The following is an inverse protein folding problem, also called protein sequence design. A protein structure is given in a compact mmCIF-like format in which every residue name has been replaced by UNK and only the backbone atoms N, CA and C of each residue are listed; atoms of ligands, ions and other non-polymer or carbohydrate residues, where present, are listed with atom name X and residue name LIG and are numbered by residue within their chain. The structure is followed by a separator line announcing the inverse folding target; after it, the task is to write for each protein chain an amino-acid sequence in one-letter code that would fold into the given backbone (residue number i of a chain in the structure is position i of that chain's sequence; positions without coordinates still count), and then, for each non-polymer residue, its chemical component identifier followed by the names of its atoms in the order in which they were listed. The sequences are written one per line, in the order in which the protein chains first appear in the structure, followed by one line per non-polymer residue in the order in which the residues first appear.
data_IF_713388671076
#
_entry.id   IF_713388671076
#
_cell.length_a   1.000
_cell.length_b   1.000
_cell.length_c   1.000
_cell.angle_alpha   90.00
_cell.angle_beta   90.00
_cell.angle_gamma   90.00
#
_symmetry.space_group_name_H-M   'P 1'
#
loop_
_entity.id
_entity.type
_entity.pdbx_description
1 polymer ?
#
# COMPACT_ATOMS: atom_id res chain seq x y z
N UNK A 1 -31.51 32.62 8.99
CA UNK A 1 -31.36 32.69 7.69
C UNK A 1 -32.65 32.25 6.89
N UNK A 2 -33.70 32.26 6.68
CA UNK A 2 -34.69 31.58 6.28
C UNK A 2 -34.29 31.16 4.73
N UNK A 3 -34.95 29.86 4.20
CA UNK A 3 -34.10 28.88 2.97
C UNK A 3 -35.12 30.06 1.80
N UNK A 4 -35.69 31.21 1.87
CA UNK A 4 -36.20 31.64 0.88
C UNK A 4 -35.18 33.20 0.52
N UNK A 5 -34.35 33.73 2.16
CA UNK A 5 -33.57 34.79 1.67
C UNK A 5 -32.55 34.16 0.92
N UNK A 6 -31.89 33.09 1.27
CA UNK A 6 -30.37 32.30 0.32
C UNK A 6 -31.00 31.85 -0.42
N UNK A 7 -31.99 31.81 -1.35
CA UNK A 7 -32.46 31.69 -2.03
C UNK A 7 -32.57 32.52 -3.22
N UNK A 8 -32.73 33.75 -2.68
CA UNK A 8 -33.03 34.95 -3.24
C UNK A 8 -31.92 35.57 -3.83
N UNK A 9 -30.68 35.36 -2.73
CA UNK A 9 -29.55 35.90 -2.88
C UNK A 9 -28.67 35.18 -4.28
N UNK A 10 -28.84 33.81 -4.24
CA UNK A 10 -28.02 32.60 -5.31
C UNK A 10 -28.56 32.86 -6.31
N UNK A 11 -29.99 33.58 -6.33
CA UNK A 11 -30.94 33.99 -8.11
C UNK A 11 -29.84 35.26 -8.08
N UNK A 12 -30.08 35.90 -7.53
CA UNK A 12 -29.34 37.54 -7.86
C UNK A 12 -27.89 37.30 -8.18
N UNK A 13 -27.25 36.94 -7.75
CA UNK A 13 -25.80 36.70 -7.84
C UNK A 13 -25.61 36.00 -9.48
N UNK A 14 -26.62 34.68 -9.68
CA UNK A 14 -26.51 33.85 -10.58
C UNK A 14 -27.09 34.97 -12.06
N UNK A 15 -27.90 35.69 -11.81
CA UNK A 15 -28.73 36.50 -12.76
C UNK A 15 -27.24 37.67 -13.13
N UNK A 16 -26.92 38.44 -12.41
CA UNK A 16 -25.77 39.04 -12.67
C UNK A 16 -24.59 38.76 -13.49
N UNK A 17 -24.25 37.42 -14.20
CA UNK A 17 -23.17 36.84 -14.37
C UNK A 17 -24.04 36.81 -16.00
N UNK A 18 -23.06 36.91 -17.24
CA UNK A 18 -23.21 36.82 -18.39
C UNK A 18 -23.39 35.40 -18.46
N UNK A 19 -23.73 34.89 -19.51
CA UNK A 19 -24.07 33.38 -19.75
C UNK A 19 -22.80 32.82 -19.99
N UNK A 20 -22.34 33.19 -20.99
CA UNK A 20 -20.99 32.55 -21.23
C UNK A 20 -19.97 32.53 -20.32
N UNK A 21 -20.22 33.60 -19.23
CA UNK A 21 -18.80 33.11 -17.96
C UNK A 21 -19.40 32.43 -17.02
N UNK A 22 -21.00 32.07 -16.93
CA UNK A 22 -21.00 31.19 -16.32
C UNK A 22 -21.04 29.95 -16.77
N UNK A 23 -21.31 29.91 -17.90
CA UNK A 23 -20.95 28.45 -18.89
C UNK A 23 -19.29 27.46 -18.61
N UNK A 24 -18.28 29.09 -18.65
CA UNK A 24 -16.77 29.02 -18.60
C UNK A 24 -16.60 28.45 -16.95
N UNK A 25 -17.57 29.18 -15.62
CA UNK A 25 -17.39 29.16 -14.68
C UNK A 25 -17.52 27.26 -14.12
N UNK A 26 -19.05 26.82 -14.41
CA UNK A 26 -19.18 25.44 -14.16
C UNK A 26 -18.46 24.66 -15.31
N UNK A 27 -17.28 24.74 -16.05
CA UNK A 27 -16.38 24.12 -16.75
C UNK A 27 -15.15 24.09 -15.64
N UNK A 28 -15.03 24.69 -15.55
CA UNK A 28 -13.73 25.33 -14.74
C UNK A 28 -13.70 24.47 -13.11
N UNK A 29 -15.20 24.97 -12.52
CA UNK A 29 -15.66 24.29 -11.13
C UNK A 29 -15.53 22.69 -11.37
N UNK A 30 -16.43 22.24 -12.05
CA UNK A 30 -16.73 20.82 -12.78
C UNK A 30 -15.42 19.93 -12.59
N UNK A 31 -14.29 20.54 -13.81
CA UNK A 31 -12.88 19.68 -13.47
C UNK A 31 -12.19 20.09 -12.45
N UNK A 32 -12.27 20.90 -11.56
CA UNK A 32 -11.60 21.02 -10.45
C UNK A 32 -12.19 19.97 -9.04
N UNK A 33 -13.44 19.85 -8.98
CA UNK A 33 -14.00 18.99 -8.34
C UNK A 33 -13.68 17.51 -8.83
N UNK A 34 -13.71 17.38 -10.02
CA UNK A 34 -12.85 16.11 -10.68
C UNK A 34 -11.87 15.36 -10.58
N UNK A 35 -10.87 16.25 -10.15
CA UNK A 35 -9.74 16.06 -9.87
C UNK A 35 -9.11 16.30 -8.23
N UNK A 36 -10.35 17.04 -7.69
CA UNK A 36 -10.03 17.31 -6.36
C UNK A 36 -10.59 15.64 -5.51
N UNK A 37 -11.90 15.15 -5.98
CA UNK A 37 -12.02 13.58 -5.87
C UNK A 37 -10.68 12.51 -6.54
N UNK A 38 -10.71 12.38 -7.44
CA UNK A 38 -9.87 11.95 -8.14
C UNK A 38 -8.36 11.58 -7.05
N UNK A 39 -7.92 12.87 -6.43
CA UNK A 39 -6.64 13.19 -5.90
C UNK A 39 -7.22 12.60 -3.90
N UNK A 40 -8.13 13.09 -3.99
CA UNK A 40 -8.49 12.06 -2.49
C UNK A 40 -8.74 10.69 -2.12
N UNK A 41 -8.91 10.17 -3.73
CA UNK A 41 -9.63 8.46 -4.16
C UNK A 41 -8.33 8.23 -4.27
N UNK A 42 -7.32 8.70 -4.45
CA UNK A 42 -5.61 8.25 -5.12
C UNK A 42 -5.17 8.14 -3.44
N UNK A 43 -5.39 9.37 -2.44
CA UNK A 43 -4.74 9.42 -0.93
C UNK A 43 -5.36 8.03 0.13
N UNK A 44 -6.85 7.96 -0.41
CA UNK A 44 -7.35 6.26 0.52
C UNK A 44 -6.70 5.36 -0.63
N UNK A 45 -6.30 4.90 -1.77
CA UNK A 45 -5.86 4.06 -2.53
C UNK A 45 -4.40 3.92 -1.92
N UNK A 46 -3.84 4.93 -1.52
CA UNK A 46 -2.44 4.94 -1.12
C UNK A 46 -2.47 4.50 0.64
N UNK A 47 -3.50 4.80 0.96
CA UNK A 47 -3.40 4.41 2.57
C UNK A 47 -4.24 2.87 2.93
N UNK A 48 -4.94 2.53 1.89
CA UNK A 48 -5.21 1.00 2.10
C UNK A 48 -4.16 0.26 1.37
N UNK A 49 -3.11 0.90 0.08
CA UNK A 49 -2.05 -0.13 0.00
C UNK A 49 -0.76 0.04 1.03
N UNK A 50 -0.84 0.76 2.04
CA UNK A 50 -0.26 0.83 3.10
C UNK A 50 -0.55 0.34 4.35
N UNK A 51 -2.06 0.03 4.71
CA UNK A 51 -2.65 -0.77 5.46
C UNK A 51 -2.28 -2.53 5.49
N UNK A 52 -2.53 -2.84 4.38
CA UNK A 52 -1.91 -4.45 4.31
C UNK A 52 -0.03 -4.51 3.92
N UNK A 53 0.40 -3.07 4.01
CA UNK A 53 1.57 -3.07 3.74
C UNK A 53 2.55 -2.20 4.98
N UNK A 54 2.27 -1.90 6.03
CA UNK A 54 2.80 -1.57 7.49
C UNK A 54 3.40 -2.38 7.20
N UNK A 55 4.36 -3.03 6.60
CA UNK A 55 5.93 -3.71 7.01
C UNK A 55 6.69 -2.36 6.98
N UNK A 56 7.51 -1.75 7.59
CA UNK A 56 7.89 -0.35 7.59
C UNK A 56 9.02 -0.65 6.29
N UNK A 57 9.45 -0.15 5.73
CA UNK A 57 10.33 -0.07 4.67
C UNK A 57 11.59 0.32 5.37
N UNK A 58 11.48 0.15 6.25
CA UNK A 58 13.59 0.65 6.73
C UNK A 58 14.31 -0.64 6.25
N UNK A 59 14.47 0.23 4.87
CA UNK A 59 15.98 0.08 4.29
C UNK A 59 17.18 -0.24 5.63
N UNK A 60 17.12 -1.76 6.14
CA UNK A 60 17.78 -2.17 6.83
C UNK A 60 17.96 -3.42 6.01
N UNK A 61 19.21 -4.39 5.64
CA UNK A 61 19.65 -5.27 4.87
C UNK A 61 19.06 -6.12 4.54
N UNK A 62 18.92 -6.58 3.45
CA UNK A 62 18.07 -7.57 2.77
C UNK A 62 18.99 -8.95 3.47
N UNK A 63 19.09 -9.02 4.87
CA UNK A 63 19.19 -10.37 5.30
C UNK A 63 18.21 -11.40 6.00
N UNK A 64 17.66 -11.89 4.63
CA UNK A 64 16.42 -12.40 5.01
C UNK A 64 16.15 -13.24 6.61
N UNK A 65 15.21 -13.23 7.32
CA UNK A 65 14.85 -13.90 8.45
C UNK A 65 15.22 -15.40 8.88
N UNK A 66 15.07 -15.35 7.27
CA UNK A 66 14.98 -17.16 7.16
C UNK A 66 15.19 -17.55 5.91
N UNK A 67 16.04 -18.34 6.34
CA UNK A 67 16.75 -19.26 5.22
C UNK A 67 16.92 -20.76 5.01
N UNK A 68 16.29 -21.22 3.43
CA UNK A 68 16.04 -22.55 3.17
C UNK A 68 17.04 -22.90 1.79
N UNK A 69 17.10 -23.76 1.71
CA UNK A 69 18.15 -24.43 1.17
C UNK A 69 17.27 -24.68 -0.63
N UNK A 70 17.68 -24.18 -1.77
CA UNK A 70 16.89 -25.04 -3.07
C UNK A 70 16.82 -26.27 -3.47
N UNK A 71 17.69 -26.79 -2.77
CA UNK A 71 17.22 -28.44 -2.80
C UNK A 71 16.76 -29.30 -1.56
N UNK A 72 16.35 -28.08 -0.48
CA UNK A 72 15.68 -28.66 0.74
C UNK A 72 14.35 -28.63 0.84
N UNK A 73 13.51 -28.72 1.62
CA UNK A 73 12.01 -28.76 1.55
C UNK A 73 11.65 -28.11 2.90
N UNK A 74 13.08 -27.71 3.76
CA UNK A 74 13.14 -27.27 5.08
C UNK A 74 13.72 -25.87 4.82
N UNK A 75 13.27 -24.67 5.96
CA UNK A 75 13.66 -23.46 6.13
C UNK A 75 14.25 -23.30 8.06
N UNK A 76 15.11 -22.54 8.00
CA UNK A 76 16.16 -22.54 9.16
C UNK A 76 16.48 -20.95 9.57
N UNK A 77 16.82 -20.59 10.53
CA UNK A 77 17.09 -19.29 10.98
C UNK A 77 18.76 -19.34 10.75
N UNK A 78 19.26 -18.07 10.02
CA UNK A 78 20.54 -17.64 9.66
C UNK A 78 21.49 -18.29 10.74
N UNK A 79 20.99 -18.21 12.30
CA UNK A 79 21.71 -18.92 13.70
C UNK A 79 21.92 -20.20 13.89
N UNK A 80 21.06 -21.43 12.82
CA UNK A 80 21.11 -22.89 12.61
C UNK A 80 22.29 -23.38 12.41
N UNK A 81 22.37 -24.50 12.69
CA UNK A 81 23.54 -24.88 12.32
C UNK A 81 23.56 -25.60 10.57
N UNK A 82 21.78 -25.90 10.31
CA UNK A 82 21.48 -26.49 9.32
C UNK A 82 21.53 -25.37 8.44
N UNK A 83 21.77 -24.01 8.26
CA UNK A 83 21.62 -22.79 7.39
C UNK A 83 23.08 -22.88 7.27
N UNK A 84 24.14 -23.24 8.09
CA UNK A 84 25.77 -22.81 7.82
C UNK A 84 25.94 -23.93 6.60
N UNK A 85 25.25 -25.26 7.20
CA UNK A 85 26.06 -26.28 5.92
C UNK A 85 25.21 -26.04 4.56
N UNK A 86 24.55 -25.04 4.61
CA UNK A 86 24.01 -24.24 2.67
C UNK A 86 24.99 -23.62 1.97
N UNK A 87 25.27 -24.05 1.09
CA UNK A 87 26.34 -23.45 -0.07
C UNK A 87 25.39 -22.35 -0.36
N UNK A 88 26.19 -21.13 -0.57
CA UNK A 88 25.40 -19.37 -1.15
C UNK A 88 24.76 -19.39 -2.07
N UNK A 89 25.11 -20.52 -3.07
CA UNK A 89 24.79 -21.30 -4.21
C UNK A 89 23.20 -21.36 -4.41
N UNK A 90 22.81 -22.20 -3.32
CA UNK A 90 21.72 -22.48 -2.47
C UNK A 90 21.17 -22.14 -1.70
N UNK A 91 21.40 -21.49 -1.15
CA UNK A 91 19.92 -20.21 0.05
C UNK A 91 19.45 -19.74 -0.84
N UNK A 92 18.05 -19.65 -0.30
CA UNK A 92 16.90 -19.18 -0.77
C UNK A 92 16.49 -17.79 0.46
N UNK A 93 16.22 -16.99 0.62
CA UNK A 93 16.14 -16.16 1.75
C UNK A 93 14.71 -15.43 1.49
N UNK A 94 14.19 -15.47 2.71
CA UNK A 94 12.79 -14.91 3.18
C UNK A 94 12.80 -14.16 4.06
N UNK A 95 11.77 -13.57 4.05
CA UNK A 95 11.40 -12.66 5.09
C UNK A 95 10.62 -12.48 5.97
N UNK A 96 9.55 -13.47 5.62
CA UNK A 96 8.69 -14.03 7.04
C UNK A 96 8.58 -15.97 6.47
N UNK A 97 8.28 -16.39 7.79
CA UNK A 97 7.74 -18.11 7.63
C UNK A 97 6.87 -18.11 7.01
N UNK A 98 5.73 -17.22 6.81
CA UNK A 98 4.35 -17.88 6.08
C UNK A 98 4.73 -18.00 4.92
N UNK A 99 5.79 -16.79 4.00
CA UNK A 99 6.08 -16.57 2.65
C UNK A 99 7.39 -17.64 2.34
N UNK A 100 7.93 -18.78 3.22
CA UNK A 100 8.35 -20.03 3.17
C UNK A 100 7.45 -21.19 3.07
N UNK A 101 6.73 -21.23 4.12
CA UNK A 101 5.38 -21.94 3.86
C UNK A 101 4.87 -22.48 2.58
N UNK A 102 4.24 -20.55 2.53
CA UNK A 102 3.70 -21.08 1.19
C UNK A 102 4.46 -20.97 -0.42
N UNK A 103 5.73 -21.81 -0.30
CA UNK A 103 6.92 -21.45 -0.98
C UNK A 103 6.86 -23.24 -1.13
N UNK A 104 6.18 -23.82 -0.15
CA UNK A 104 6.32 -25.47 0.26
C UNK A 104 7.32 -25.77 1.11
N UNK A 105 8.27 -24.87 1.86
CA UNK A 105 9.60 -25.19 3.05
C UNK A 105 8.73 -25.67 4.36
N UNK A 106 9.21 -26.34 5.16
CA UNK A 106 8.44 -26.55 6.54
C UNK A 106 9.28 -25.89 7.66
N UNK A 107 8.94 -25.95 8.63
CA UNK A 107 9.75 -25.72 9.56
C UNK A 107 11.24 -26.49 10.10
N UNK A 108 12.06 -26.58 10.33
CA UNK A 108 13.33 -27.46 10.74
C UNK A 108 13.14 -28.02 11.77
N UNK A 109 12.97 -29.28 12.08
CA UNK A 109 12.95 -29.54 13.69
C UNK A 109 14.15 -29.29 14.35
N UNK A 110 15.29 -29.58 13.37
CA UNK A 110 16.76 -29.69 14.16
C UNK A 110 16.45 -27.98 14.81
N UNK A 111 15.76 -26.80 14.66
CA UNK A 111 16.19 -25.27 15.18
C UNK A 111 15.35 -25.33 15.99
N UNK A 112 16.35 -25.10 17.36
CA UNK A 112 15.80 -25.34 18.95
C UNK A 112 15.57 -23.44 18.95
N UNK A 113 14.60 -22.82 19.04
CA UNK A 113 13.96 -21.57 19.31
C UNK A 113 13.04 -20.67 18.20
N UNK A 114 12.03 -21.55 17.83
CA UNK A 114 10.84 -21.14 17.14
C UNK A 114 9.36 -21.69 17.65
#
# INVERSE_FOLDING_TARGET
MTITEARDKCKNLVAKVPRDALILGIIVVASSFSFGLGYLAGLDASRFGNELLDVPLTTTETEGKFVASKSGTKYYLPSCAGAERISDANKVWFVSESLAESAGYTLAANCKGI
#
